data_IF_169326546654
#
_entry.id   IF_169326546654
#
_cell.length_a   1.000
_cell.length_b   1.000
_cell.length_c   1.000
_cell.angle_alpha   90.00
_cell.angle_beta   90.00
_cell.angle_gamma   90.00
#
_symmetry.space_group_name_H-M   'P 1'
#
loop_
_entity.id
_entity.type
_entity.pdbx_description
1 polymer ?
#
# COMPACT_ATOMS: atom_id res chain seq x y z
N UNK A 1 9.36 -20.77 6.08
CA UNK A 1 7.93 -21.37 5.42
C UNK A 1 7.13 -21.79 6.26
N UNK A 2 5.92 -22.57 6.35
CA UNK A 2 5.75 -23.02 7.25
C UNK A 2 6.57 -24.23 8.11
N UNK A 3 6.77 -25.01 7.39
CA UNK A 3 8.03 -26.09 7.88
C UNK A 3 8.54 -24.98 9.11
N UNK A 4 9.58 -24.04 8.17
CA UNK A 4 10.31 -23.55 9.07
C UNK A 4 9.64 -23.52 10.99
N UNK A 5 8.61 -22.48 10.55
CA UNK A 5 7.53 -22.10 11.71
C UNK A 5 7.05 -23.26 12.32
N UNK A 6 6.57 -24.21 12.12
CA UNK A 6 6.35 -25.31 12.26
C UNK A 6 7.10 -25.90 13.72
N UNK A 7 8.34 -26.33 12.85
CA UNK A 7 9.52 -26.82 13.21
C UNK A 7 9.92 -25.99 15.06
N UNK A 8 10.08 -24.44 14.44
CA UNK A 8 10.39 -23.41 15.68
C UNK A 8 8.98 -23.91 16.83
N UNK A 9 7.42 -23.58 16.32
CA UNK A 9 6.62 -24.13 17.36
C UNK A 9 6.91 -25.24 18.30
N UNK A 10 7.86 -26.64 17.46
CA UNK A 10 7.56 -27.65 17.90
C UNK A 10 8.81 -28.17 19.31
N UNK A 11 10.02 -27.14 18.56
CA UNK A 11 10.86 -26.65 19.98
C UNK A 11 10.33 -26.08 21.33
N UNK A 12 9.46 -25.05 20.91
CA UNK A 12 8.72 -24.39 22.26
C UNK A 12 8.05 -25.75 23.34
N UNK A 13 7.14 -26.69 22.57
CA UNK A 13 6.53 -27.50 23.34
C UNK A 13 7.29 -28.21 23.89
N UNK A 14 8.55 -28.18 23.80
CA UNK A 14 9.18 -29.50 24.63
C UNK A 14 9.51 -28.78 25.75
N UNK A 15 9.13 -27.16 26.24
CA UNK A 15 9.68 -26.57 27.42
C UNK A 15 7.89 -26.26 27.91
N UNK A 16 7.14 -26.01 27.32
CA UNK A 16 5.97 -25.59 27.37
C UNK A 16 4.83 -26.36 27.96
N UNK A 17 4.40 -25.88 29.09
CA UNK A 17 3.30 -26.78 29.81
C UNK A 17 2.16 -27.64 29.07
N UNK A 18 1.66 -28.47 29.02
CA UNK A 18 0.52 -29.33 28.07
C UNK A 18 -0.51 -28.76 28.11
N UNK A 19 -0.74 -27.80 29.02
CA UNK A 19 -2.17 -26.98 28.54
C UNK A 19 -2.09 -25.40 28.71
N UNK A 20 -0.65 -24.88 28.54
CA UNK A 20 -0.42 -23.52 27.96
C UNK A 20 -1.30 -23.06 26.48
N UNK A 21 -2.12 -22.29 26.54
CA UNK A 21 -2.50 -21.52 25.52
C UNK A 21 -1.71 -20.96 24.85
N UNK A 22 -1.63 -21.37 23.80
CA UNK A 22 -0.02 -20.92 22.34
C UNK A 22 -0.82 -20.08 21.65
N UNK A 23 -0.47 -18.59 21.33
CA UNK A 23 -0.33 -17.74 20.41
C UNK A 23 0.68 -18.12 19.43
N UNK A 24 -0.11 -18.25 18.17
CA UNK A 24 1.36 -18.59 17.19
C UNK A 24 0.94 -17.24 15.95
N UNK A 25 2.11 -17.54 14.86
CA UNK A 25 2.27 -16.30 13.48
C UNK A 25 2.68 -17.16 12.47
N UNK A 26 2.83 -16.22 11.22
CA UNK A 26 3.42 -16.98 10.26
C UNK A 26 3.21 -17.68 9.70
N UNK A 27 2.54 -18.69 9.99
CA UNK A 27 1.56 -20.15 9.39
C UNK A 27 0.42 -19.71 8.30
N UNK A 28 0.50 -19.97 7.29
CA UNK A 28 -0.67 -20.29 5.88
C UNK A 28 -1.95 -21.10 6.95
N UNK A 29 -3.19 -21.39 6.52
CA UNK A 29 -3.97 -21.45 6.90
C UNK A 29 -3.87 -22.74 7.16
N UNK A 30 -3.52 -23.49 5.92
CA UNK A 30 -2.91 -24.96 5.93
C UNK A 30 -2.08 -25.84 7.10
N UNK A 31 -0.84 -24.85 7.10
CA UNK A 31 0.29 -24.57 7.85
C UNK A 31 -0.60 -25.19 9.52
N UNK A 32 -1.52 -24.00 9.50
CA UNK A 32 -1.98 -24.05 10.65
C UNK A 32 -2.77 -25.53 11.13
N UNK A 33 -3.58 -25.87 9.98
CA UNK A 33 -4.07 -26.84 10.12
C UNK A 33 -3.62 -28.12 10.49
N UNK A 34 -2.15 -28.32 9.92
CA UNK A 34 -1.46 -29.30 9.87
C UNK A 34 -0.50 -28.87 11.66
N UNK A 35 -0.34 -27.99 11.94
CA UNK A 35 0.33 -28.48 13.27
C UNK A 35 -1.13 -28.33 14.56
N UNK A 36 -2.30 -28.14 14.04
CA UNK A 36 -3.66 -28.85 15.13
C UNK A 36 -3.40 -30.10 15.08
N UNK A 37 -3.72 -30.47 13.70
CA UNK A 37 -3.57 -31.98 13.85
C UNK A 37 -2.39 -32.77 14.14
N UNK A 38 -1.18 -32.27 14.15
CA UNK A 38 0.10 -33.20 14.62
C UNK A 38 0.00 -32.74 16.04
N UNK A 39 -0.56 -31.57 17.02
CA UNK A 39 -0.60 -31.84 18.18
C UNK A 39 -2.05 -31.55 19.04
N UNK A 40 -2.80 -32.33 18.25
CA UNK A 40 -4.11 -32.12 19.04
C UNK A 40 -4.86 -32.27 20.53
N UNK A 41 -3.55 -32.51 21.43
CA UNK A 41 -3.66 -32.43 22.70
C UNK A 41 -3.51 -30.80 22.92
N UNK A 42 -2.69 -30.25 22.27
CA UNK A 42 -2.34 -28.59 22.75
C UNK A 42 -3.27 -27.60 22.23
N UNK A 43 -3.32 -26.31 22.92
CA UNK A 43 -4.34 -25.21 22.39
C UNK A 43 -3.21 -24.51 21.68
N UNK A 44 -4.22 -24.15 20.48
CA UNK A 44 -3.18 -23.07 19.58
C UNK A 44 -4.28 -21.95 19.28
N UNK A 45 -3.81 -21.10 19.10
CA UNK A 45 -4.47 -19.47 18.16
C UNK A 45 -3.55 -18.48 17.26
N UNK A 46 -4.03 -19.05 16.25
CA UNK A 46 -3.33 -18.08 15.00
C UNK A 46 -3.41 -16.89 15.35
N UNK A 47 -2.38 -16.04 15.23
CA UNK A 47 -2.80 -14.25 15.34
C UNK A 47 -2.81 -14.19 13.47
N UNK A 48 -3.88 -13.78 12.85
CA UNK A 48 -4.10 -13.48 11.60
C UNK A 48 -4.41 -12.05 11.34
N UNK A 49 -3.15 -11.33 10.10
CA UNK A 49 -2.76 -10.21 10.30
C UNK A 49 -2.93 -10.04 8.89
N UNK A 50 -2.12 -10.18 8.13
CA UNK A 50 -1.53 -9.98 6.36
C UNK A 50 -2.90 -10.95 5.80
N UNK A 51 -2.90 -12.32 6.31
CA UNK A 51 -3.86 -12.60 5.54
C UNK A 51 -5.56 -12.15 5.28
N UNK A 52 -6.02 -11.58 7.03
CA UNK A 52 -7.02 -10.96 6.75
C UNK A 52 -6.81 -9.90 6.39
N UNK A 53 -6.06 -8.89 6.21
CA UNK A 53 -6.09 -7.11 5.69
C UNK A 53 -5.52 -6.93 3.98
N UNK A 54 -4.45 -7.65 3.84
CA UNK A 54 -3.80 -7.90 2.38
C UNK A 54 -3.85 -9.37 1.43
N UNK A 55 -4.40 -10.71 1.64
CA UNK A 55 -4.83 -11.46 1.84
C UNK A 55 -5.33 -11.43 -0.07
N UNK A 56 -6.46 -11.06 0.59
CA UNK A 56 -7.38 -10.49 -1.08
C UNK A 56 -7.47 -9.00 -1.22
N UNK A 57 -6.78 -8.90 -2.18
CA UNK A 57 -6.35 -7.30 -2.74
C UNK A 57 -7.00 -6.67 -3.54
N UNK A 58 -8.43 -7.59 -3.85
CA UNK A 58 -9.54 -6.97 -4.48
C UNK A 58 -10.38 -6.39 -3.33
N UNK A 59 -10.27 -7.07 -2.56
CA UNK A 59 -11.44 -6.24 -1.50
C UNK A 59 -11.28 -4.79 -0.97
N UNK A 60 -9.95 -5.01 -0.75
CA UNK A 60 -9.59 -2.81 -0.37
C UNK A 60 -9.09 -2.45 -2.06
N UNK A 61 -9.01 -1.23 -2.21
CA UNK A 61 -8.89 -0.37 -2.98
C UNK A 61 -8.41 0.86 -3.10
N UNK A 62 -7.19 1.71 -3.00
CA UNK A 62 -7.04 3.52 -2.29
C UNK A 62 -7.17 4.16 -3.70
N UNK A 63 -8.00 4.74 -3.73
CA UNK A 63 -7.82 6.10 -5.16
C UNK A 63 -7.63 7.48 -4.24
N UNK A 64 -7.47 8.70 -5.04
CA UNK A 64 -7.60 9.61 -4.70
C UNK A 64 -7.79 10.47 -5.25
N UNK A 65 -9.03 11.53 -5.01
CA UNK A 65 -9.44 12.70 -6.21
C UNK A 65 -8.15 13.49 -6.61
N UNK A 66 -8.70 13.95 -8.19
CA UNK A 66 -7.72 14.96 -9.06
C UNK A 66 -8.66 16.13 -8.42
N UNK A 67 -7.44 17.23 -7.60
CA UNK A 67 -8.04 18.24 -7.06
C UNK A 67 -7.82 19.55 -8.18
N UNK A 68 -6.90 19.42 -8.92
CA UNK A 68 -6.59 20.45 -9.90
C UNK A 68 -5.72 20.12 -11.67
N UNK A 69 -5.69 20.23 -12.41
CA UNK A 69 -4.45 19.82 -13.10
C UNK A 69 -4.41 21.37 -14.17
N UNK A 70 -3.19 21.33 -14.70
CA UNK A 70 -2.68 22.84 -15.27
C UNK A 70 -1.80 21.88 -16.46
N UNK A 71 -1.52 22.64 -17.45
CA UNK A 71 -0.83 22.40 -18.68
C UNK A 71 0.53 23.17 -17.96
N UNK A 72 1.68 22.32 -18.48
CA UNK A 72 3.60 22.76 -17.75
C UNK A 72 3.78 22.69 -19.63
N UNK A 73 4.71 23.58 -19.62
CA UNK A 73 5.98 23.48 -20.71
C UNK A 73 7.46 23.09 -20.09
N UNK A 74 7.75 22.67 -20.79
CA UNK A 74 9.55 22.41 -20.67
C UNK A 74 10.23 23.36 -20.26
N UNK A 75 10.52 23.09 -19.51
CA UNK A 75 11.61 24.52 -18.55
C UNK A 75 11.07 25.25 -17.93
N UNK A 76 9.76 25.45 -17.71
CA UNK A 76 8.95 25.49 -16.56
C UNK A 76 9.22 25.48 -15.41
N UNK A 77 9.03 26.06 -13.92
CA UNK A 77 9.15 26.08 -13.01
C UNK A 77 7.94 25.97 -12.24
N UNK A 78 7.93 24.65 -11.43
CA UNK A 78 6.77 24.06 -10.91
C UNK A 78 6.80 23.34 -9.50
N UNK A 79 5.88 23.67 -8.63
CA UNK A 79 6.12 23.25 -7.48
C UNK A 79 6.46 23.97 -6.15
N UNK A 80 6.86 23.59 -5.00
CA UNK A 80 7.43 24.70 -3.81
C UNK A 80 8.88 23.99 -3.97
N UNK A 81 9.67 23.19 -4.57
CA UNK A 81 11.14 23.22 -5.13
C UNK A 81 11.24 23.73 -6.07
N UNK A 82 10.33 24.50 -6.88
CA UNK A 82 10.51 25.45 -7.90
C UNK A 82 11.41 24.25 -9.29
N UNK A 83 10.90 22.86 -9.20
CA UNK A 83 12.02 22.02 -10.16
C UNK A 83 11.41 22.38 -11.31
N UNK A 84 12.22 22.18 -12.35
CA UNK A 84 11.90 22.60 -13.63
C UNK A 84 11.17 21.22 -14.49
N UNK A 85 10.74 21.56 -14.99
CA UNK A 85 9.58 20.60 -15.71
C UNK A 85 10.31 20.53 -17.27
N UNK A 86 10.48 18.71 -17.37
CA UNK A 86 11.52 18.26 -17.92
C UNK A 86 10.50 18.32 -19.21
N UNK A 87 9.28 18.04 -19.62
CA UNK A 87 9.39 18.33 -21.02
C UNK A 87 7.59 18.88 -21.64
N UNK A 88 6.76 19.06 -22.30
CA UNK A 88 5.55 19.71 -22.10
C UNK A 88 4.51 18.38 -21.68
N UNK A 89 3.74 18.43 -21.45
CA UNK A 89 2.32 17.85 -20.99
C UNK A 89 1.63 18.59 -19.92
N UNK A 90 1.27 17.58 -18.49
CA UNK A 90 0.18 18.15 -17.85
C UNK A 90 0.64 18.21 -16.33
N UNK A 91 0.68 18.68 -15.28
CA UNK A 91 0.97 18.77 -13.82
C UNK A 91 -0.64 18.52 -13.08
N UNK A 92 -0.42 17.72 -12.23
CA UNK A 92 -1.81 17.28 -11.31
C UNK A 92 -1.76 17.22 -10.39
N UNK A 93 -2.45 17.92 -9.72
CA UNK A 93 -2.62 17.44 -8.40
C UNK A 93 -3.61 16.78 -7.96
N UNK A 94 -2.79 15.83 -6.86
CA UNK A 94 -3.62 14.67 -6.72
C UNK A 94 -4.01 15.15 -4.76
N UNK A 95 -5.04 14.89 -4.34
CA UNK A 95 -5.80 15.49 -2.97
C UNK A 95 -5.28 13.80 -1.95
N UNK A 96 -4.06 14.09 -2.18
CA UNK A 96 -3.64 12.86 -1.08
C UNK A 96 -1.78 13.51 -0.87
N UNK A 97 -1.31 12.85 0.30
CA UNK A 97 -0.28 13.44 0.69
C UNK A 97 0.51 13.13 2.04
N UNK A 98 1.39 13.10 2.66
CA UNK A 98 2.13 12.63 3.77
C UNK A 98 1.30 12.59 5.19
N UNK A 99 0.25 13.44 5.19
CA UNK A 99 -1.10 12.91 6.03
C UNK A 99 -1.38 12.24 5.98
N UNK A 100 -2.15 11.34 4.74
CA UNK A 100 -2.25 10.68 4.45
C UNK A 100 -1.55 9.48 4.37
N UNK A 101 -0.48 9.36 4.69
CA UNK A 101 0.36 7.82 4.39
C UNK A 101 1.25 7.75 3.15
N UNK A 102 1.22 9.06 2.08
CA UNK A 102 1.34 9.17 0.59
C UNK A 102 3.11 9.28 0.96
N UNK A 103 3.95 8.84 0.35
CA UNK A 103 5.10 8.50 0.17
C UNK A 103 5.84 8.11 -0.73
N UNK A 104 6.81 8.36 -1.63
CA UNK A 104 7.44 7.36 -3.00
C UNK A 104 7.32 5.99 -2.12
N UNK A 105 7.55 5.38 -2.83
CA UNK A 105 7.76 4.05 -2.45
C UNK A 105 8.99 3.53 -2.19
N UNK A 106 9.79 2.45 -1.75
CA UNK A 106 10.71 2.16 -1.31
C UNK A 106 12.22 2.59 -1.97
N UNK A 107 11.88 2.02 -3.54
CA UNK A 107 12.67 2.39 -4.85
C UNK A 107 12.43 3.64 -5.32
N UNK A 108 12.24 4.84 -4.55
CA UNK A 108 11.50 5.89 -4.60
C UNK A 108 10.70 6.43 -6.08
N UNK A 109 9.73 5.49 -6.50
CA UNK A 109 8.91 5.80 -7.22
C UNK A 109 7.40 6.38 -6.96
N UNK A 110 7.06 7.03 -7.76
CA UNK A 110 5.23 7.18 -7.27
C UNK A 110 4.90 6.40 -6.90
N UNK A 111 3.74 6.70 -5.64
CA UNK A 111 2.39 5.29 -5.52
C UNK A 111 1.52 5.62 -6.32
N UNK A 112 1.37 6.77 -7.31
CA UNK A 112 -0.33 6.92 -8.15
C UNK A 112 0.09 5.97 -9.47
N UNK A 113 -1.14 5.72 -9.52
CA UNK A 113 -1.19 5.15 -10.85
C UNK A 113 -2.67 6.19 -11.78
N UNK A 114 -2.30 6.11 -13.14
CA UNK A 114 -4.07 5.93 -14.08
C UNK A 114 -3.52 5.13 -15.41
N UNK A 115 -4.79 4.71 -15.69
CA UNK A 115 -4.58 3.74 -16.97
C UNK A 115 -3.52 2.80 -17.22
N UNK A 116 -3.68 2.09 -15.23
CA UNK A 116 -2.41 0.97 -15.20
C UNK A 116 -1.13 1.77 -15.77
N UNK A 117 -1.30 2.88 -15.74
CA UNK A 117 0.29 3.59 -15.70
C UNK A 117 0.67 4.17 -14.43
N UNK A 118 1.99 4.04 -13.86
CA UNK A 118 2.70 4.81 -13.14
C UNK A 118 2.59 6.19 -13.61
N UNK A 119 2.44 7.26 -12.60
CA UNK A 119 2.23 8.78 -12.92
C UNK A 119 3.43 9.43 -12.32
N UNK A 120 4.50 10.04 -12.97
CA UNK A 120 5.84 10.80 -11.75
C UNK A 120 5.30 11.79 -11.20
N UNK A 121 5.99 11.36 -9.66
CA UNK A 121 5.74 12.62 -8.95
C UNK A 121 6.93 14.02 -9.84
N UNK A 122 6.41 14.67 -9.29
CA UNK A 122 7.47 16.08 -9.58
C UNK A 122 8.06 16.27 -8.70
N UNK A 123 7.64 15.95 -7.72
CA UNK A 123 8.62 16.38 -6.17
C UNK A 123 7.41 15.48 -5.06
N UNK A 124 8.46 15.46 -4.05
CA UNK A 124 8.30 14.60 -2.56
C UNK A 124 6.67 15.18 -2.28
N UNK A 125 5.67 14.70 -2.08
CA UNK A 125 4.46 14.55 -1.78
C UNK A 125 4.81 16.08 -0.60
N UNK A 126 3.28 16.59 -0.50
CA UNK A 126 3.17 17.63 0.57
C UNK A 126 1.95 16.74 1.46
N UNK A 127 2.23 17.95 2.78
CA UNK A 127 0.70 17.05 3.62
C UNK A 127 -0.40 16.67 3.07
N UNK A 128 -1.01 17.58 2.18
CA UNK A 128 -2.09 17.29 1.69
C UNK A 128 -2.26 16.99 0.08
N UNK A 129 -1.56 17.10 -0.56
CA UNK A 129 -1.23 17.21 -1.89
C UNK A 129 0.02 16.54 -2.66
N UNK A 130 0.28 15.72 -3.18
CA UNK A 130 0.93 15.35 -4.60
C UNK A 130 1.00 16.10 -5.78
N UNK A 131 1.74 16.42 -6.34
CA UNK A 131 2.40 16.92 -7.64
C UNK A 131 2.65 15.62 -8.25
N UNK A 132 1.92 15.54 -9.46
CA UNK A 132 2.52 14.73 -10.29
C UNK A 132 2.36 14.97 -12.22
N UNK A 133 3.67 15.02 -12.76
CA UNK A 133 3.78 15.32 -14.22
C UNK A 133 3.19 13.99 -14.92
N UNK A 134 2.19 14.44 -16.27
CA UNK A 134 1.87 13.59 -16.91
C UNK A 134 2.76 14.31 -18.59
N UNK A 135 3.54 13.53 -19.25
CA UNK A 135 3.70 14.07 -20.46
C UNK A 135 2.69 14.32 -21.48
N UNK A 136 3.05 14.68 -22.76
CA UNK A 136 2.24 15.19 -23.62
C UNK A 136 1.72 14.26 -24.62
N UNK A 137 1.03 13.51 -25.20
CA UNK A 137 0.44 12.57 -25.70
C UNK A 137 0.41 11.22 -24.70
N UNK A 138 0.61 11.10 -23.81
CA UNK A 138 0.16 9.80 -22.27
C UNK A 138 -1.55 10.42 -21.98
N UNK A 139 -2.08 9.49 -21.54
CA UNK A 139 -3.78 9.94 -20.76
C UNK A 139 -3.46 10.63 -19.39
N UNK A 140 -3.97 11.56 -19.16
CA UNK A 140 -3.64 11.89 -17.70
C UNK A 140 -5.11 12.29 -16.78
N UNK A 141 -5.16 12.36 -16.04
CA UNK A 141 -6.73 12.51 -15.15
C UNK A 141 -7.06 13.90 -15.42
N UNK A 142 -8.54 14.03 -15.62
CA UNK A 142 -8.56 15.15 -15.40
C UNK A 142 -8.93 15.79 -14.03
N UNK A 143 -9.85 17.00 -13.91
CA UNK A 143 -10.60 16.89 -12.76
C UNK A 143 -11.39 16.56 -12.51
N UNK A 144 -11.49 16.18 -10.93
CA UNK A 144 -12.49 15.31 -10.27
C UNK A 144 -12.27 13.97 -10.93
N UNK A 145 -11.44 13.34 -11.73
CA UNK A 145 -10.86 11.97 -11.98
C UNK A 145 -10.46 11.51 -10.63
N UNK A 146 -10.68 9.89 -10.54
CA UNK A 146 -9.42 9.41 -9.72
C UNK A 146 -8.47 8.81 -9.88
N UNK A 147 -7.37 8.80 -9.00
CA UNK A 147 -5.79 8.31 -9.57
C UNK A 147 -6.02 6.80 -8.41
N UNK A 148 -5.62 5.86 -8.73
CA UNK A 148 -5.37 4.74 -8.09
C UNK A 148 -4.13 5.02 -6.94
N UNK A 149 -3.96 4.39 -5.66
CA UNK A 149 -2.99 4.91 -4.62
C UNK A 149 -2.07 3.56 -4.47
N UNK A 150 -1.03 3.13 -5.00
CA UNK A 150 -0.44 2.28 -4.06
C UNK A 150 0.63 2.29 -2.71
N UNK A 151 -0.65 2.12 -1.98
CA UNK A 151 0.45 2.06 -0.46
C UNK A 151 -0.07 0.92 0.47
N UNK A 152 0.54 0.55 1.80
CA UNK A 152 0.14 -0.33 2.57
C UNK A 152 -0.88 0.22 3.44
N UNK A 153 -1.99 -0.68 3.72
CA UNK A 153 -3.33 -0.20 4.65
C UNK A 153 -3.04 0.21 6.30
N UNK A 154 -2.24 -0.39 6.40
CA UNK A 154 -1.17 -0.22 8.20
C UNK A 154 -0.97 1.35 8.70
N UNK A 155 -0.56 2.18 7.39
CA UNK A 155 0.33 3.34 7.35
C UNK A 155 -0.71 4.28 6.43
N UNK A 156 -2.10 4.19 6.38
CA UNK A 156 -2.92 4.76 5.14
C UNK A 156 -3.65 5.34 5.85
N UNK A 157 -4.20 6.58 5.49
CA UNK A 157 -5.30 7.02 6.66
C UNK A 157 -5.89 7.64 5.60
N UNK A 158 -7.35 7.56 5.29
CA UNK A 158 -8.41 7.22 4.47
C UNK A 158 -9.24 8.70 4.80
N UNK A 159 -9.90 9.56 4.21
CA UNK A 159 -11.28 10.80 4.48
C UNK A 159 -12.36 10.11 4.08
N UNK A 160 -12.32 9.09 3.22
CA UNK A 160 -13.90 8.05 2.84
C UNK A 160 -13.33 6.76 2.84
N UNK A 161 -14.58 5.91 3.22
CA UNK A 161 -14.42 4.48 3.16
C UNK A 161 -16.10 4.61 1.57
N UNK A 162 -16.10 4.04 0.33
CA UNK A 162 -17.06 3.69 -0.51
C UNK A 162 -17.08 2.37 -0.81
N UNK A 163 -18.36 2.02 -0.25
CA UNK A 163 -18.91 0.70 -0.55
C UNK A 163 -19.58 0.16 -1.87
N UNK A 164 -18.95 -0.85 -2.90
CA UNK A 164 -19.40 -1.56 -4.04
C UNK A 164 -20.10 -2.33 -3.62
#
# INVERSE_FOLDING_TARGET
>A
TDDEHTDEIAAWLAVLGPDDEMWVSHLSVDGYEALRDAWSDRRFRLRLGTTLWHGDKSGLHLGADVVAVRDASAGERAGYRQLVVPADGRLVMVGAGTAHGVHPLPDGRSPFHFDRRRLDLLEPPHMHTSMVFVPAGFSAPGLADRVDVQRPLIDTIVDEVVWR
#
